data_IF_424411519379
#
_entry.id   IF_424411519379
#
_cell.length_a   1.000
_cell.length_b   1.000
_cell.length_c   1.000
_cell.angle_alpha   90.00
_cell.angle_beta   90.00
_cell.angle_gamma   90.00
#
_symmetry.space_group_name_H-M   'P 1'
#
loop_
_entity.id
_entity.type
_entity.pdbx_description
1 polymer ?
#
# COMPACT_ATOMS: atom_id res chain seq x y z
N UNK A 1 8.38 -29.42 -6.58
CA UNK A 1 8.63 -28.59 -8.00
C UNK A 1 7.91 -27.55 -7.61
N UNK A 2 8.15 -26.08 -7.85
CA UNK A 2 7.18 -25.11 -7.01
C UNK A 2 6.08 -24.85 -8.95
N UNK A 3 4.74 -25.08 -8.42
CA UNK A 3 4.11 -24.86 -9.49
C UNK A 3 4.17 -23.27 -9.75
N UNK A 4 4.23 -23.09 -11.06
CA UNK A 4 4.60 -21.43 -12.05
C UNK A 4 3.04 -21.64 -12.25
N UNK A 5 2.31 -20.66 -11.48
CA UNK A 5 1.33 -20.10 -12.35
C UNK A 5 1.12 -18.61 -12.84
N UNK A 6 1.58 -18.96 -13.89
CA UNK A 6 1.60 -17.64 -14.57
C UNK A 6 0.15 -17.63 -14.86
N UNK A 7 -0.59 -16.73 -14.97
CA UNK A 7 -2.30 -16.47 -14.71
C UNK A 7 -2.03 -16.00 -16.68
N UNK A 8 -2.86 -17.24 -17.17
CA UNK A 8 -2.65 -17.27 -18.69
C UNK A 8 -3.92 -16.20 -18.55
N UNK A 9 -4.12 -15.66 -19.79
CA UNK A 9 -4.37 -13.85 -19.67
C UNK A 9 -6.26 -13.96 -20.34
N UNK A 10 -6.45 -14.80 -19.82
CA UNK A 10 -8.06 -14.73 -20.68
C UNK A 10 -9.28 -14.34 -19.99
N UNK A 11 -9.68 -15.35 -18.57
CA UNK A 11 -10.88 -14.84 -17.94
C UNK A 11 -10.78 -14.75 -16.54
N UNK A 12 -9.51 -14.81 -15.87
CA UNK A 12 -9.50 -14.68 -14.59
C UNK A 12 -9.77 -12.99 -14.07
N UNK A 13 -10.89 -12.98 -13.76
CA UNK A 13 -11.14 -11.51 -12.75
C UNK A 13 -10.27 -11.59 -11.51
N UNK A 14 -9.86 -10.03 -11.57
CA UNK A 14 -8.94 -9.70 -10.36
C UNK A 14 -9.69 -9.01 -9.36
N UNK A 15 -9.29 -8.55 -8.07
CA UNK A 15 -9.96 -8.08 -7.25
C UNK A 15 -8.74 -7.18 -7.01
N UNK A 16 -9.02 -5.62 -6.96
CA UNK A 16 -8.74 -4.67 -6.05
C UNK A 16 -9.59 -4.15 -4.95
N UNK A 17 -8.68 -4.40 -3.37
CA UNK A 17 -8.92 -3.48 -2.67
C UNK A 17 -8.54 -3.01 -1.69
N UNK A 18 -9.42 -1.90 -1.34
CA UNK A 18 -8.69 -0.99 -0.24
C UNK A 18 -9.65 -0.77 1.06
N UNK A 19 -9.39 0.37 1.73
CA UNK A 19 -10.10 -0.14 3.55
C UNK A 19 -10.15 1.37 3.83
N UNK A 20 -11.37 2.10 4.16
CA UNK A 20 -11.15 3.67 4.89
C UNK A 20 -12.23 2.92 6.17
N UNK A 21 -11.28 3.84 7.04
CA UNK A 21 -12.38 3.66 8.57
C UNK A 21 -11.84 5.04 8.96
N UNK A 22 -13.10 5.42 9.88
CA UNK A 22 -13.27 6.80 10.80
C UNK A 22 -12.92 7.92 9.69
N UNK A 23 -12.14 9.26 9.96
CA UNK A 23 -12.84 10.73 9.47
C UNK A 23 -11.01 10.76 8.85
N UNK A 24 -9.97 10.05 8.88
CA UNK A 24 -8.36 10.73 8.43
C UNK A 24 -8.73 10.71 7.22
N UNK A 25 -9.25 9.85 6.06
CA UNK A 25 -9.28 9.55 4.77
C UNK A 25 -11.20 9.80 4.35
N UNK A 26 -11.66 10.52 3.36
CA UNK A 26 -13.03 10.92 3.16
C UNK A 26 -13.05 10.26 1.94
N UNK A 27 -13.94 10.38 1.25
CA UNK A 27 -14.94 9.44 -0.01
C UNK A 27 -13.98 9.95 -1.20
N UNK A 28 -13.41 11.07 -0.91
CA UNK A 28 -12.62 11.48 -2.03
C UNK A 28 -10.93 10.58 -2.42
N UNK A 29 -10.28 10.59 -1.07
CA UNK A 29 -9.51 9.23 -1.87
C UNK A 29 -10.13 7.97 -2.06
N UNK A 30 -11.37 7.40 -2.08
CA UNK A 30 -11.62 6.43 -2.27
C UNK A 30 -11.99 6.89 -3.93
N UNK A 31 -12.39 7.59 -3.97
CA UNK A 31 -12.81 7.89 -5.19
C UNK A 31 -11.76 8.11 -6.47
N UNK A 32 -10.71 8.68 -5.87
CA UNK A 32 -9.74 8.99 -7.00
C UNK A 32 -8.37 7.90 -6.85
N UNK A 33 -8.25 6.96 -6.00
CA UNK A 33 -7.87 5.74 -6.11
C UNK A 33 -8.64 4.37 -7.06
N UNK A 34 -9.96 4.77 -7.19
CA UNK A 34 -10.83 4.09 -7.89
C UNK A 34 -10.70 4.74 -9.83
N UNK A 35 -10.80 6.01 -9.90
CA UNK A 35 -10.46 6.41 -11.20
C UNK A 35 -8.97 6.08 -11.28
N UNK A 36 -7.74 5.98 -11.04
CA UNK A 36 -6.45 5.45 -10.97
C UNK A 36 -6.75 4.11 -11.52
N UNK A 37 -7.69 3.35 -10.54
CA UNK A 37 -7.45 1.78 -11.06
C UNK A 37 -8.04 1.99 -12.08
N UNK A 38 -9.62 2.08 -12.51
CA UNK A 38 -10.07 2.41 -13.76
C UNK A 38 -8.94 2.97 -15.24
N UNK A 39 -8.15 4.04 -15.11
CA UNK A 39 -7.26 4.30 -15.92
C UNK A 39 -6.16 2.88 -16.38
N UNK A 40 -5.36 2.52 -14.85
CA UNK A 40 -4.54 1.76 -15.05
C UNK A 40 -4.20 -0.02 -14.61
N UNK A 41 -5.64 -0.43 -14.93
CA UNK A 41 -6.04 -1.58 -15.19
C UNK A 41 -6.46 -1.98 -16.11
N UNK A 42 -6.05 -2.85 -17.11
CA UNK A 42 -6.29 -3.38 -18.08
C UNK A 42 -7.60 -4.56 -18.04
N UNK A 43 -6.91 -5.37 -17.16
CA UNK A 43 -7.30 -6.67 -16.73
C UNK A 43 -8.86 -6.68 -15.99
N UNK A 44 -9.69 -7.25 -16.69
CA UNK A 44 -11.17 -7.28 -15.76
C UNK A 44 -11.70 -7.38 -14.21
N UNK A 45 -11.81 -6.71 -13.73
CA UNK A 45 -11.71 -6.52 -12.58
C UNK A 45 -12.91 -6.02 -11.63
N UNK A 46 -12.84 -6.46 -9.94
CA UNK A 46 -13.69 -5.56 -9.01
C UNK A 46 -12.65 -4.96 -8.48
N UNK A 47 -13.31 -3.72 -8.19
CA UNK A 47 -12.94 -2.57 -7.03
C UNK A 47 -13.32 -2.85 -5.56
N UNK A 48 -12.78 -3.21 -4.44
CA UNK A 48 -13.88 -3.34 -3.38
C UNK A 48 -13.09 -2.50 -1.85
N UNK A 49 -14.06 -1.45 -1.74
CA UNK A 49 -14.06 -0.76 -0.81
C UNK A 49 -14.50 -1.33 0.69
N UNK A 50 -13.27 -1.77 1.92
CA UNK A 50 -14.18 -2.53 2.69
C UNK A 50 -14.21 -1.21 3.96
N UNK A 51 -15.28 -0.22 4.69
CA UNK A 51 -15.55 0.82 4.96
C UNK A 51 -16.59 0.74 6.25
N UNK A 52 -16.50 1.36 6.97
CA UNK A 52 -17.26 2.08 8.07
C UNK A 52 -18.52 2.62 7.85
N UNK A 53 -18.15 3.64 6.58
CA UNK A 53 -18.86 4.81 6.19
C UNK A 53 -19.11 4.83 4.50
N UNK A 54 -19.63 4.44 3.78
CA UNK A 54 -19.83 4.44 2.30
C UNK A 54 -20.30 5.60 2.23
N UNK A 55 -20.02 6.73 2.51
CA UNK A 55 -21.03 8.21 2.32
C UNK A 55 -20.18 8.86 1.28
N UNK A 56 -20.55 9.25 -0.17
CA UNK A 56 -19.72 10.21 -0.78
C UNK A 56 -18.95 9.25 -1.97
N UNK A 57 -19.00 8.13 -1.17
CA UNK A 57 -18.29 6.95 -2.77
C UNK A 57 -18.75 6.58 -3.45
N UNK A 58 -18.66 6.66 -5.05
CA UNK A 58 -18.79 6.39 -6.22
C UNK A 58 -19.23 5.26 -5.95
N UNK A 59 -20.64 5.19 -7.17
CA UNK A 59 -21.63 4.29 -7.46
C UNK A 59 -20.27 2.80 -8.04
N UNK A 60 -19.65 2.82 -9.07
CA UNK A 60 -18.90 2.31 -9.10
C UNK A 60 -17.78 1.02 -8.50
N UNK A 61 -17.87 1.63 -7.16
CA UNK A 61 -16.82 0.76 -5.86
C UNK A 61 -17.80 -0.07 -4.87
N UNK A 62 -17.81 -1.44 -5.25
CA UNK A 62 -18.20 -2.34 -4.35
C UNK A 62 -18.01 -2.29 -2.81
N UNK A 63 -18.73 -1.95 -1.79
CA UNK A 63 -19.07 -1.58 -0.61
C UNK A 63 -19.15 -3.31 0.33
N UNK A 64 -18.30 -3.14 1.12
CA UNK A 64 -18.08 -4.32 2.02
C UNK A 64 -18.02 -4.02 3.65
N UNK A 65 -18.65 -4.20 4.35
CA UNK A 65 -17.76 -3.58 5.65
C UNK A 65 -16.69 -4.32 6.12
N UNK A 66 -16.31 -3.75 7.28
CA UNK A 66 -14.83 -4.17 7.35
C UNK A 66 -14.83 -5.43 8.34
N UNK A 67 -14.49 -6.54 8.19
CA UNK A 67 -14.22 -7.46 8.80
C UNK A 67 -14.29 -7.24 10.47
N UNK A 68 -14.67 -7.98 11.43
CA UNK A 68 -14.23 -7.48 13.04
C UNK A 68 -12.94 -8.47 13.22
N UNK A 69 -12.31 -7.62 14.00
CA UNK A 69 -10.97 -7.84 14.72
C UNK A 69 -10.95 -8.12 16.39
N UNK A 70 -11.18 -8.75 16.91
CA UNK A 70 -10.61 -8.52 18.50
C UNK A 70 -9.55 -7.82 18.54
N UNK A 71 -9.54 -7.02 19.60
CA UNK A 71 -8.40 -6.73 19.89
C UNK A 71 -8.23 -6.51 21.27
N UNK A 72 -6.76 -6.56 22.07
CA UNK A 72 -6.54 -6.29 23.49
C UNK A 72 -7.31 -4.73 23.66
N UNK A 73 -6.94 -4.40 24.96
CA UNK A 73 -7.80 -3.06 25.48
C UNK A 73 -6.60 -2.18 25.25
N UNK A 74 -6.55 -0.96 24.78
CA UNK A 74 -5.58 0.16 24.60
C UNK A 74 -4.75 -0.33 23.20
N UNK A 75 -5.23 -0.85 22.62
CA UNK A 75 -4.79 -1.71 21.19
C UNK A 75 -5.60 -1.09 20.50
N UNK A 76 -6.22 -0.54 20.38
CA UNK A 76 -7.54 -0.07 19.12
C UNK A 76 -7.32 0.50 18.05
N UNK A 77 -5.69 0.37 17.54
CA UNK A 77 -4.93 1.12 15.91
C UNK A 77 -5.84 -0.18 15.60
N UNK A 78 -6.00 1.10 14.32
CA UNK A 78 -6.75 0.24 13.39
C UNK A 78 -6.32 -0.01 12.36
N UNK A 79 -4.91 0.31 12.05
CA UNK A 79 -3.77 -0.36 11.69
C UNK A 79 -3.74 -2.37 11.31
N UNK A 80 -4.22 -2.49 12.59
CA UNK A 80 -4.00 -4.16 12.68
C UNK A 80 -5.14 -4.89 11.77
N UNK A 81 -6.62 -4.13 11.88
CA UNK A 81 -7.66 -4.57 10.90
C UNK A 81 -7.17 -4.71 9.59
N UNK A 82 -6.02 -4.42 9.14
CA UNK A 82 -5.62 -4.72 7.87
C UNK A 82 -5.06 -6.81 7.44
N UNK A 83 -4.87 -6.87 8.76
CA UNK A 83 -4.60 -8.22 9.20
C UNK A 83 -5.86 -8.75 8.69
N UNK A 84 -7.02 -8.74 8.95
CA UNK A 84 -8.56 -9.15 8.36
C UNK A 84 -8.52 -9.50 6.70
N UNK A 85 -7.57 -9.03 6.03
CA UNK A 85 -7.51 -9.24 3.96
C UNK A 85 -7.28 -10.81 4.09
N UNK A 86 -6.42 -11.19 5.33
CA UNK A 86 -6.49 -12.82 5.02
C UNK A 86 -7.39 -13.77 5.34
N UNK A 87 -8.65 -13.05 5.90
CA UNK A 87 -9.66 -13.92 5.75
C UNK A 87 -9.94 -15.13 5.23
N UNK A 88 -10.28 -15.91 5.35
CA UNK A 88 -10.68 -17.26 4.68
C UNK A 88 -12.12 -17.51 5.64
N UNK A 89 -13.46 -17.22 4.31
CA UNK A 89 -13.44 -16.90 3.37
C UNK A 89 -12.74 -15.06 3.55
N UNK A 90 -12.24 -14.49 2.39
CA UNK A 90 -12.21 -12.79 2.00
C UNK A 90 -14.15 -12.66 1.29
N UNK A 91 -14.58 -12.26 2.71
CA UNK A 91 -16.07 -12.06 1.53
C UNK A 91 -16.53 -13.27 0.59
N UNK A 92 -16.77 -12.67 -0.66
CA UNK A 92 -17.15 -13.57 -1.90
C UNK A 92 -15.53 -13.12 -3.29
N UNK A 93 -14.67 -12.69 -2.14
CA UNK A 93 -13.78 -12.70 -2.83
C UNK A 93 -12.96 -13.62 -3.20
N UNK A 94 -12.46 -14.17 -4.76
CA UNK A 94 -12.00 -15.14 -5.24
C UNK A 94 -10.61 -14.77 -5.96
N UNK A 95 -9.60 -15.61 -6.14
CA UNK A 95 -8.31 -14.96 -6.47
C UNK A 95 -7.28 -13.95 -6.40
N UNK A 96 -6.71 -13.92 -7.56
CA UNK A 96 -5.54 -12.84 -7.41
C UNK A 96 -6.33 -11.40 -6.83
N UNK A 97 -5.69 -11.04 -5.76
CA UNK A 97 -6.35 -9.66 -5.04
C UNK A 97 -5.15 -8.80 -4.34
N UNK A 98 -5.20 -7.26 -5.36
CA UNK A 98 -4.29 -6.21 -5.14
C UNK A 98 -4.96 -4.94 -3.74
N UNK A 99 -4.05 -5.30 -2.79
CA UNK A 99 -4.57 -4.33 -1.57
C UNK A 99 -3.38 -2.92 -1.95
N UNK A 100 -4.29 -1.98 -1.72
CA UNK A 100 -3.62 -0.66 -1.69
C UNK A 100 -4.65 0.10 -0.75
N UNK A 101 -3.41 1.52 -0.29
CA UNK A 101 -4.08 1.89 0.79
C UNK A 101 -4.50 3.45 0.00
N UNK A 102 -4.96 3.90 0.57
CA UNK A 102 -5.52 5.27 0.07
C UNK A 102 -5.32 6.19 0.19
N UNK A 103 -3.75 6.73 0.67
CA UNK A 103 -2.66 7.23 0.14
C UNK A 103 -1.37 7.06 -0.69
N UNK A 104 -2.16 7.33 -1.73
CA UNK A 104 -1.34 6.57 -2.62
C UNK A 104 -1.80 7.13 -3.89
N UNK A 105 -1.11 7.42 -5.09
CA UNK A 105 -1.36 7.83 -6.41
C UNK A 105 -1.17 6.71 -7.72
N UNK A 106 -1.42 6.98 -8.31
CA UNK A 106 -1.21 5.66 -10.03
C UNK A 106 -0.98 6.47 -10.63
N UNK A 107 0.56 6.11 -11.32
CA UNK A 107 0.89 6.67 -12.74
C UNK A 107 1.33 5.80 -13.75
N UNK A 108 0.84 4.89 -13.64
CA UNK A 108 1.51 3.66 -14.50
C UNK A 108 0.63 1.94 -14.32
N UNK A 109 0.87 1.70 -15.52
CA UNK A 109 -0.07 -0.04 -15.66
C UNK A 109 0.11 -0.60 -14.39
N UNK A 110 -1.39 -0.80 -13.64
CA UNK A 110 -0.92 -2.01 -12.52
C UNK A 110 -1.54 -3.65 -12.68
N UNK A 111 -1.45 -3.87 -14.11
CA UNK A 111 -1.27 -5.35 -14.92
C UNK A 111 -0.22 -6.17 -14.47
N UNK A 112 1.41 -5.61 -14.41
CA UNK A 112 2.62 -5.90 -13.88
C UNK A 112 2.43 -6.55 -12.39
N UNK A 113 1.87 -5.69 -11.51
CA UNK A 113 1.67 -6.42 -10.27
C UNK A 113 0.94 -7.77 -9.98
N UNK A 114 0.02 -7.74 -11.24
CA UNK A 114 -0.66 -9.30 -10.88
C UNK A 114 0.02 -10.05 -11.44
N UNK A 115 1.36 -10.11 -12.80
CA UNK A 115 1.74 -11.24 -13.36
C UNK A 115 3.65 -11.16 -12.91
N UNK A 116 3.73 -10.36 -11.52
CA UNK A 116 4.59 -10.60 -11.07
C UNK A 116 4.91 -11.67 -10.01
N UNK A 117 6.18 -12.36 -10.46
CA UNK A 117 6.43 -13.56 -9.70
C UNK A 117 6.19 -13.62 -7.78
N UNK A 118 5.81 -14.54 -7.21
CA UNK A 118 5.83 -14.60 -5.89
C UNK A 118 4.49 -14.76 -5.13
N UNK A 119 4.89 -15.33 -3.68
CA UNK A 119 2.91 -15.78 -3.42
C UNK A 119 2.69 -14.27 -2.97
N UNK A 120 3.33 -13.76 -2.23
CA UNK A 120 2.51 -12.06 -1.66
C UNK A 120 4.01 -11.04 -1.45
N UNK A 121 3.95 -10.58 -2.79
CA UNK A 121 4.77 -9.48 -3.27
C UNK A 121 4.29 -8.31 -2.40
N UNK A 122 5.22 -6.94 -1.76
CA UNK A 122 5.24 -6.20 -1.30
C UNK A 122 5.65 -4.93 -1.15
N UNK A 123 6.05 -3.91 -0.88
CA UNK A 123 7.06 -2.65 -0.96
C UNK A 123 7.85 -3.22 0.07
N UNK A 124 9.32 -3.41 -0.28
CA UNK A 124 9.88 -3.51 0.66
C UNK A 124 10.46 -2.17 1.26
N UNK A 125 10.21 -2.00 3.00
CA UNK A 125 10.17 -1.15 3.43
C UNK A 125 11.40 0.12 3.02
N UNK A 126 12.37 -0.70 3.22
CA UNK A 126 13.62 -0.05 3.04
C UNK A 126 13.60 1.19 1.83
N UNK A 127 12.87 -0.05 0.66
CA UNK A 127 12.70 1.11 -0.58
C UNK A 127 12.23 2.44 -0.23
N UNK A 128 11.68 2.69 0.11
CA UNK A 128 10.80 3.96 0.64
C UNK A 128 11.70 5.05 1.23
N UNK A 129 13.22 4.66 1.12
CA UNK A 129 13.63 5.55 2.05
C UNK A 129 15.03 6.01 1.31
N UNK A 130 15.55 7.12 0.91
CA UNK A 130 16.30 7.60 -0.27
C UNK A 130 18.00 6.89 0.04
N UNK A 131 18.32 6.88 1.48
CA UNK A 131 19.64 6.90 1.27
C UNK A 131 19.65 5.25 1.95
N UNK A 132 19.88 4.22 1.68
CA UNK A 132 19.96 2.95 2.33
C UNK A 132 21.56 2.77 2.60
N UNK A 133 22.40 3.49 2.07
CA UNK A 133 23.98 3.10 2.43
C UNK A 133 24.05 4.32 3.86
N UNK A 134 23.74 5.39 3.82
CA UNK A 134 24.01 5.97 5.13
C UNK A 134 23.67 5.32 6.68
N UNK A 135 22.16 4.59 6.24
CA UNK A 135 21.44 3.89 7.34
C UNK A 135 22.44 3.14 7.56
N UNK A 136 22.72 2.37 6.74
CA UNK A 136 23.31 0.88 6.77
C UNK A 136 25.15 1.36 7.49
N UNK A 137 25.92 2.10 7.54
CA UNK A 137 26.76 2.66 8.16
C UNK A 137 26.23 3.52 9.30
N UNK A 138 25.00 4.00 9.44
CA UNK A 138 25.26 5.00 10.70
C UNK A 138 24.40 3.88 11.84
N UNK A 139 23.13 3.44 11.50
CA UNK A 139 21.73 2.54 11.89
C UNK A 139 21.82 1.13 11.44
N UNK A 140 22.75 -0.03 11.28
CA UNK A 140 22.95 -0.70 11.23
C UNK A 140 21.95 -1.76 11.05
N UNK A 141 21.71 -1.80 12.73
CA UNK A 141 20.25 -3.08 12.68
C UNK A 141 18.89 -2.83 12.48
N UNK A 142 18.79 -1.13 12.42
CA UNK A 142 17.25 -0.62 11.79
C UNK A 142 16.94 -1.20 10.45
N UNK A 143 18.55 -0.82 9.78
CA UNK A 143 18.86 -0.88 8.53
C UNK A 143 18.27 -2.43 7.53
N UNK A 144 19.16 -3.70 8.78
CA UNK A 144 18.92 -4.84 8.25
C UNK A 144 17.21 -5.27 8.76
N UNK A 145 16.51 -4.93 9.81
CA UNK A 145 15.32 -4.86 9.82
C UNK A 145 14.10 -4.15 8.89
N UNK A 146 14.51 -3.11 8.32
CA UNK A 146 13.74 -2.53 7.11
C UNK A 146 14.42 -3.47 6.28
N UNK A 147 15.35 -4.10 5.57
CA UNK A 147 15.46 -4.90 4.63
C UNK A 147 14.23 -6.23 4.65
N UNK A 148 14.27 -6.37 6.05
CA UNK A 148 13.38 -7.60 5.56
C UNK A 148 11.55 -7.55 6.08
N UNK A 149 11.84 -5.66 6.18
CA UNK A 149 10.13 -5.54 6.56
C UNK A 149 9.27 -5.47 5.28
N UNK A 150 8.27 -5.36 4.99
CA UNK A 150 7.40 -5.26 3.90
C UNK A 150 6.69 -3.96 4.27
N UNK A 151 6.28 -2.86 3.60
CA UNK A 151 5.75 -1.95 3.64
C UNK A 151 4.20 -2.59 3.03
N UNK A 152 3.32 -2.14 4.02
CA UNK A 152 1.78 -2.52 3.63
C UNK A 152 0.81 -1.74 2.82
N UNK A 153 1.34 -0.87 2.45
CA UNK A 153 0.79 0.11 1.29
C UNK A 153 0.44 -0.52 -0.03
N UNK A 154 0.78 -1.03 -0.64
CA UNK A 154 0.79 -2.22 -1.82
C UNK A 154 1.38 -3.85 -1.70
N UNK A 155 0.41 -4.20 -1.61
CA UNK A 155 0.75 -6.05 -1.74
C UNK A 155 -0.48 -6.47 -2.52
N UNK A 156 -0.10 -8.11 -3.20
CA UNK A 156 -0.63 -8.83 -3.84
C UNK A 156 -0.84 -10.17 -2.64
N UNK A 157 -1.69 -10.53 -2.92
CA UNK A 157 -1.95 -12.17 -2.34
C UNK A 157 -3.29 -12.41 -3.22
N UNK A 158 -3.49 -13.90 -2.60
CA UNK A 158 -5.09 -15.07 -3.19
C UNK A 158 -5.58 -14.56 -1.84
N UNK A 159 -6.77 -14.37 -2.46
CA UNK A 159 -7.70 -14.32 -1.31
C UNK A 159 -8.27 -16.25 -0.81
N UNK A 160 -8.09 -15.60 0.47
CA UNK A 160 -8.67 -17.03 1.05
C UNK A 160 -7.23 -17.76 1.61
N UNK A 161 -6.02 -17.79 0.36
CA UNK A 161 -4.70 -18.66 0.99
C UNK A 161 -3.59 -18.40 2.04
N UNK A 162 -3.85 -17.31 2.46
CA UNK A 162 -2.82 -16.91 3.65
C UNK A 162 -3.31 -16.39 5.12
N UNK A 163 -4.66 -17.42 5.30
CA UNK A 163 -5.23 -17.29 6.87
C UNK A 163 -4.53 -17.75 7.98
N UNK A 164 -3.21 -18.26 7.62
CA UNK A 164 -2.54 -18.24 8.75
C UNK A 164 -1.74 -17.29 9.21
N UNK A 165 -1.50 -16.27 8.74
CA UNK A 165 -1.50 -14.57 8.98
C UNK A 165 -2.33 -14.42 10.45
N UNK A 166 -3.69 -14.45 9.94
CA UNK A 166 -4.54 -13.73 10.64
C UNK A 166 -4.88 -14.82 11.97
N UNK A 167 -4.88 -16.08 11.63
CA UNK A 167 -4.98 -17.17 12.35
C UNK A 167 -3.80 -16.97 13.65
N UNK A 168 -2.90 -16.66 13.30
CA UNK A 168 -1.76 -16.83 14.26
C UNK A 168 -2.25 -15.16 15.08
N UNK A 169 -2.65 -14.01 14.52
CA UNK A 169 -2.68 -12.91 15.08
C UNK A 169 -3.78 -13.10 16.16
N UNK A 170 -5.23 -13.95 15.35
CA UNK A 170 -6.03 -14.49 16.62
C UNK A 170 -5.48 -15.38 17.94
N UNK A 171 -4.79 -16.18 17.12
CA UNK A 171 -4.64 -16.91 18.76
C UNK A 171 -3.87 -16.51 20.06
N UNK A 172 -2.75 -15.63 19.96
CA UNK A 172 -2.50 -14.10 20.82
C UNK A 172 -2.67 -12.54 20.60
N UNK A 173 -3.48 -12.26 20.08
CA UNK A 173 -3.09 -10.71 19.96
C UNK A 173 -2.50 -10.13 21.08
N UNK A 174 -2.10 -10.52 22.23
CA UNK A 174 -1.47 -9.39 23.33
C UNK A 174 -0.37 -9.89 23.06
N UNK A 175 0.75 -11.23 22.68
CA UNK A 175 2.21 -11.72 22.21
C UNK A 175 2.37 -10.76 21.01
N UNK A 176 1.65 -10.63 20.05
CA UNK A 176 1.91 -9.93 18.53
C UNK A 176 1.49 -8.83 18.67
N UNK A 177 0.68 -7.50 19.55
CA UNK A 177 0.97 -6.17 19.82
C UNK A 177 2.13 -5.78 20.51
N UNK A 178 2.43 -6.80 21.56
CA UNK A 178 3.61 -6.32 22.44
C UNK A 178 5.03 -6.84 21.61
N UNK A 179 5.60 -7.99 20.81
CA UNK A 179 6.54 -8.26 20.08
C UNK A 179 6.41 -7.17 18.62
N UNK A 180 5.25 -6.64 17.82
CA UNK A 180 5.59 -5.87 16.92
C UNK A 180 4.98 -4.97 17.32
N UNK A 181 5.53 -3.63 16.40
CA UNK A 181 5.03 -2.12 16.77
C UNK A 181 3.51 -1.77 15.75
N UNK A 182 3.42 -2.17 14.72
CA UNK A 182 2.59 -2.23 13.49
C UNK A 182 2.57 -3.73 13.00
N UNK A 183 1.58 -3.53 12.52
CA UNK A 183 0.55 -4.86 11.79
C UNK A 183 1.43 -4.99 10.72
N UNK A 184 2.21 -4.31 9.45
CA UNK A 184 3.07 -4.88 8.55
C UNK A 184 4.65 -5.72 9.25
N UNK A 185 4.78 -5.19 10.33
CA UNK A 185 5.61 -5.87 10.82
C UNK A 185 5.83 -7.47 10.64
N UNK A 186 4.66 -7.80 11.94
CA UNK A 186 3.86 -8.94 12.47
C UNK A 186 3.76 -9.54 10.99
N UNK A 187 2.49 -8.93 9.42
CA UNK A 187 2.52 -9.68 8.69
C UNK A 187 3.52 -9.59 8.16
N UNK A 188 4.96 -9.21 7.65
CA UNK A 188 5.81 -9.84 7.05
C UNK A 188 6.57 -10.95 7.64
N UNK A 189 6.24 -11.24 8.81
CA UNK A 189 7.36 -11.73 9.37
C UNK A 189 6.59 -13.18 9.40
N UNK A 190 5.19 -13.17 9.83
CA UNK A 190 4.64 -14.51 9.16
C UNK A 190 4.46 -14.88 8.05
N UNK A 191 4.08 -13.98 7.18
CA UNK A 191 4.51 -14.67 5.39
C UNK A 191 6.13 -14.48 5.10
N UNK A 192 7.31 -14.37 5.78
CA UNK A 192 8.26 -14.93 6.13
C UNK A 192 8.78 -16.10 6.12
N UNK A 193 8.25 -16.12 7.59
CA UNK A 193 8.13 -18.24 8.15
C UNK A 193 7.72 -18.87 7.31
N UNK A 194 6.65 -18.21 6.71
CA UNK A 194 5.67 -19.37 5.95
C UNK A 194 6.37 -19.48 4.11
N UNK A 195 7.89 -18.63 3.94
CA UNK A 195 8.75 -18.66 2.58
C UNK A 195 7.51 -17.91 1.41
N UNK A 196 6.90 -17.03 1.95
CA UNK A 196 5.39 -16.97 1.17
C UNK A 196 5.59 -14.83 0.95
N UNK A 197 6.63 -14.03 1.58
CA UNK A 197 6.82 -12.98 1.71
C UNK A 197 8.00 -12.76 0.15
N UNK A 198 7.94 -12.18 -0.40
CA UNK A 198 8.45 -11.13 -1.83
C UNK A 198 8.28 -9.43 -1.64
N UNK A 199 9.26 -8.89 -2.42
CA UNK A 199 9.14 -7.82 -3.12
C UNK A 199 9.08 -7.27 -4.41
N UNK A 200 8.23 -6.39 -4.25
CA UNK A 200 7.89 -5.99 -5.65
C UNK A 200 9.73 -5.34 -6.47
N UNK A 201 9.79 -5.03 -7.58
CA UNK A 201 10.59 -3.97 -8.32
C UNK A 201 10.98 -2.64 -7.25
N UNK A 202 11.84 -1.84 -6.62
CA UNK A 202 12.04 -1.24 -5.57
C UNK A 202 11.61 0.32 -6.78
N UNK A 203 11.61 0.42 -7.92
CA UNK A 203 11.09 1.78 -9.16
C UNK A 203 9.93 1.37 -9.13
N UNK A 204 8.79 0.66 -8.65
CA UNK A 204 7.28 0.63 -9.03
C UNK A 204 6.69 1.42 -7.75
N UNK A 205 6.86 1.25 -6.64
CA UNK A 205 6.25 1.63 -5.21
C UNK A 205 7.49 2.97 -5.27
N UNK A 206 6.79 4.39 -5.20
CA UNK A 206 7.91 5.14 -4.60
C UNK A 206 7.39 6.26 -3.46
N UNK A 207 8.63 7.00 -2.74
CA UNK A 207 7.99 7.28 -1.74
C UNK A 207 7.82 8.75 -2.07
N UNK A 208 6.76 9.91 -2.22
CA UNK A 208 6.87 10.91 -2.68
C UNK A 208 7.70 11.73 -1.73
N UNK A 209 8.24 11.77 -0.53
CA UNK A 209 8.78 12.66 0.16
C UNK A 209 10.48 12.46 -0.23
N UNK A 210 10.61 11.42 -0.31
CA UNK A 210 11.91 10.62 -0.42
C UNK A 210 12.55 10.30 -1.95
N UNK A 211 12.22 10.10 -3.22
CA UNK A 211 12.07 10.25 -4.11
C UNK A 211 11.37 10.62 -4.93
N UNK A 212 10.19 11.57 -5.04
CA UNK A 212 10.24 12.56 -5.86
C UNK A 212 10.25 14.14 -5.26
N UNK A 213 10.40 14.72 -4.43
CA UNK A 213 11.25 16.00 -4.07
C UNK A 213 12.17 16.09 -3.97
N UNK A 214 12.58 16.86 -4.41
CA UNK A 214 14.25 17.18 -4.43
C UNK A 214 14.96 17.65 -3.05
N UNK A 215 15.96 17.89 -3.02
CA UNK A 215 16.44 17.93 -1.18
C UNK A 215 17.51 19.08 -1.56
N UNK A 216 18.33 19.47 -0.80
CA UNK A 216 19.78 20.18 -0.51
C UNK A 216 19.74 21.51 -1.52
N UNK A 217 20.32 21.48 -2.16
CA UNK A 217 20.84 23.02 -2.96
C UNK A 217 19.66 22.92 -4.45
N UNK A 218 19.08 21.45 -4.10
CA UNK A 218 17.95 21.60 -5.73
C UNK A 218 16.98 22.03 -5.12
N UNK A 219 16.52 21.96 -3.96
CA UNK A 219 15.38 22.30 -3.33
C UNK A 219 14.85 23.91 -3.71
N UNK A 220 15.92 24.36 -3.83
CA UNK A 220 15.70 25.43 -4.01
C UNK A 220 15.52 25.99 -5.37
N UNK A 221 15.30 25.26 -6.16
CA UNK A 221 14.82 25.61 -7.84
C UNK A 221 14.31 24.77 -8.45
N UNK A 222 13.99 23.52 -7.90
CA UNK A 222 13.98 22.33 -9.29
C UNK A 222 11.74 21.82 -8.33
N UNK A 223 11.26 21.54 -9.07
CA UNK A 223 10.05 21.29 -8.53
C UNK A 223 10.20 19.64 -8.43
N UNK A 224 9.05 18.96 -7.46
CA UNK A 224 9.18 17.34 -7.43
C UNK A 224 8.58 16.87 -8.70
N UNK A 225 9.23 15.69 -9.07
CA UNK A 225 9.59 14.87 -10.31
C UNK A 225 8.70 13.46 -10.24
N UNK A 226 8.27 12.61 -11.01
CA UNK A 226 7.61 11.32 -10.99
C UNK A 226 9.00 10.93 -11.20
N UNK A 227 9.93 9.75 -10.86
CA UNK A 227 11.20 8.94 -11.33
C UNK A 227 10.61 8.07 -11.97
N UNK A 228 11.87 7.71 -12.96
CA UNK A 228 11.39 6.85 -13.92
C UNK A 228 11.10 5.76 -13.87
N UNK A 229 10.19 4.83 -14.24
CA UNK A 229 9.40 3.35 -14.11
C UNK A 229 8.69 3.19 -12.96
N UNK A 230 8.66 4.60 -11.84
CA UNK A 230 7.51 4.80 -10.81
C UNK A 230 6.18 4.10 -11.11
N UNK A 231 5.14 3.25 -10.96
CA UNK A 231 3.75 3.30 -11.36
C UNK A 231 2.50 3.54 -10.20
N UNK A 232 3.74 4.11 -8.79
CA UNK A 232 2.67 4.51 -7.69
C UNK A 232 3.72 5.14 -6.78
N UNK A 233 3.15 6.24 -6.35
CA UNK A 233 3.60 7.28 -5.74
C UNK A 233 2.49 7.17 -4.27
N UNK A 234 3.41 6.78 -3.35
CA UNK A 234 3.28 6.15 -1.83
C UNK A 234 3.41 7.61 -1.03
N UNK A 235 2.54 7.99 -0.09
CA UNK A 235 2.36 9.14 1.23
C UNK A 235 2.56 8.76 2.33
N UNK A 236 3.64 7.64 2.96
CA UNK A 236 3.63 7.26 4.12
C UNK A 236 4.52 8.56 5.05
N UNK A 237 3.35 9.14 5.72
CA UNK A 237 3.86 9.85 6.59
C UNK A 237 3.66 11.22 6.54
N UNK A 238 4.18 12.37 6.87
CA UNK A 238 4.22 13.52 6.12
C UNK A 238 5.53 14.06 4.84
N UNK A 239 4.80 14.81 4.30
CA UNK A 239 3.82 15.49 4.04
C UNK A 239 2.55 14.40 3.87
N UNK A 240 1.15 14.95 4.29
CA UNK A 240 -0.18 14.30 3.55
C UNK A 240 -0.09 14.56 2.17
N UNK A 241 -1.21 14.10 1.59
CA UNK A 241 -1.61 14.22 0.34
C UNK A 241 -1.90 14.96 0.06
N UNK A 242 -3.31 15.35 0.92
CA UNK A 242 -4.05 16.74 0.99
C UNK A 242 -3.15 17.78 1.08
N UNK A 243 -2.06 17.81 1.96
CA UNK A 243 -1.18 19.23 2.63
C UNK A 243 -0.61 19.57 1.07
N UNK A 244 0.29 18.62 0.05
CA UNK A 244 0.93 18.64 -0.63
C UNK A 244 -0.24 19.28 -2.12
N UNK A 245 -1.42 18.64 -2.40
CA UNK A 245 -2.25 18.97 -3.60
C UNK A 245 -3.07 20.68 -3.36
N UNK A 246 -3.08 20.73 -1.90
CA UNK A 246 -3.50 22.65 -1.63
C UNK A 246 -2.31 23.38 -1.36
N UNK A 247 -0.81 22.85 -1.95
CA UNK A 247 0.27 23.29 -2.02
C UNK A 247 1.19 23.54 -0.46
N UNK A 248 0.55 23.31 0.44
CA UNK A 248 1.13 22.99 2.01
C UNK A 248 2.14 21.91 1.93
N UNK A 249 2.79 21.14 3.17
CA UNK A 249 3.76 20.53 3.27
C UNK A 249 5.26 21.03 3.47
N UNK A 250 5.12 22.51 3.48
CA UNK A 250 6.50 22.82 3.46
C UNK A 250 7.22 22.94 5.00
N UNK A 251 8.68 22.83 4.79
CA UNK A 251 9.33 22.26 6.05
C UNK A 251 10.70 23.55 5.52
N UNK A 252 11.96 23.93 6.16
CA UNK A 252 12.71 24.60 6.28
C UNK A 252 13.81 23.83 5.49
N UNK A 253 13.59 22.62 5.99
CA UNK A 253 14.56 21.69 5.04
C UNK A 253 13.97 21.45 3.68
N UNK A 254 12.57 21.61 3.38
CA UNK A 254 11.76 20.81 2.40
C UNK A 254 11.38 21.69 1.53
N UNK A 255 11.30 21.89 0.34
CA UNK A 255 10.17 22.97 -0.41
C UNK A 255 9.76 22.20 -1.24
N UNK A 256 8.47 22.01 -1.44
CA UNK A 256 7.42 21.87 -2.10
C UNK A 256 6.94 22.10 -3.85
N UNK A 257 7.65 22.48 -4.49
CA UNK A 257 6.94 23.17 -5.83
C UNK A 257 5.94 23.10 -6.29
N UNK A 258 5.69 23.43 -7.86
CA UNK A 258 4.92 22.91 -8.42
C UNK A 258 4.69 21.02 -8.63
N UNK A 259 3.47 20.83 -8.67
CA UNK A 259 2.82 19.25 -8.37
C UNK A 259 1.75 19.08 -9.28
N UNK A 260 1.70 19.95 -10.38
CA UNK A 260 0.58 19.83 -11.56
C UNK A 260 0.32 18.22 -11.88
N UNK A 261 1.56 17.47 -12.28
CA UNK A 261 1.15 16.01 -12.42
C UNK A 261 0.44 15.19 -11.45
N UNK A 262 0.71 15.56 -10.14
CA UNK A 262 0.12 14.93 -9.09
C UNK A 262 -1.11 15.41 -8.79
N UNK A 263 -1.29 16.72 -9.00
CA UNK A 263 -2.98 17.13 -9.05
C UNK A 263 -4.10 16.79 -10.35
N UNK A 264 -3.19 16.59 -11.37
CA UNK A 264 -4.17 15.63 -12.68
C UNK A 264 -4.27 14.48 -12.51
N UNK A 265 -3.44 13.81 -11.85
CA UNK A 265 -3.28 12.16 -11.80
C UNK A 265 -4.46 12.39 -10.20
N UNK A 266 -4.65 12.69 -9.35
CA UNK A 266 -5.69 12.78 -8.37
C UNK A 266 -6.87 12.97 -8.96
N UNK A 267 -6.80 14.43 -9.41
CA UNK A 267 -8.64 14.73 -10.45
C UNK A 267 -8.64 13.69 -11.54
N UNK A 268 -7.87 12.70 -12.55
CA UNK A 268 -8.53 11.92 -13.44
C UNK A 268 -8.00 12.80 -14.75
N UNK A 269 -7.63 13.88 -14.76
CA UNK A 269 -7.39 14.99 -15.64
C UNK A 269 -5.92 14.49 -16.26
N UNK A 270 -4.95 13.47 -16.51
CA UNK A 270 -3.97 13.43 -16.90
C UNK A 270 -4.52 12.83 -18.75
#
# INVERSE_FOLDING_TARGET
MPVSSAVTSDDTMVNVVCMKWGTLYGADYVNALFRGVQKHLSLKHRFVCFTDNAKGIASGVEIRPIPRLSLPDGKEDLRWRKLTLFSNPLDDLIGPTLFLDLDLVIFGSLDVFFTQAGSVPIIRDADLFRSKRLRALFQPKRHRFLEMVGNSSVFRFRSGAHEHVLKRFVADPGAATSAYKISQQFQSAALAEAGELSYWPKEWCVSFKNACVPRGLASFGADPTLPAGARIVVFAGEPKMTEVLEGGGQKWYRRIGNVDWLKAAWNGKE
#
